data_IF_653461323799
#
_entry.id   IF_653461323799
#
_cell.length_a   1.000
_cell.length_b   1.000
_cell.length_c   1.000
_cell.angle_alpha   90.00
_cell.angle_beta   90.00
_cell.angle_gamma   90.00
#
_symmetry.space_group_name_H-M   'P 1'
#
loop_
_entity.id
_entity.type
_entity.pdbx_description
1 polymer ?
#
# COMPACT_ATOMS: atom_id res chain seq x y z
N UNK A 1 -9.81 -3.78 -24.69
CA UNK A 1 -10.60 -2.75 -25.07
C UNK A 1 -11.67 -3.05 -26.01
N UNK A 2 -12.91 -2.56 -25.75
CA UNK A 2 -13.85 -2.96 -26.27
C UNK A 2 -13.78 -2.10 -27.26
N UNK A 3 -13.62 -3.01 -28.21
CA UNK A 3 -13.92 -2.33 -29.80
C UNK A 3 -14.22 -3.43 -30.83
N UNK A 4 -15.85 -3.64 -30.61
CA UNK A 4 -16.74 -3.97 -30.93
C UNK A 4 -18.02 -2.87 -31.10
N UNK A 5 -18.17 -3.05 -32.80
CA UNK A 5 -19.60 -2.42 -33.27
C UNK A 5 -20.94 -2.68 -32.94
N UNK A 6 -20.76 -3.98 -31.52
CA UNK A 6 -21.89 -4.17 -31.33
C UNK A 6 -21.80 -3.46 -29.76
N UNK A 7 -20.57 -3.24 -29.26
CA UNK A 7 -21.10 -2.05 -28.01
C UNK A 7 -21.68 -0.73 -28.50
N UNK A 8 -22.78 -0.11 -28.31
CA UNK A 8 -23.03 0.77 -28.38
C UNK A 8 -22.29 2.57 -27.55
N UNK A 9 -22.15 3.30 -28.21
CA UNK A 9 -21.93 4.48 -27.69
C UNK A 9 -22.52 5.09 -26.70
N UNK A 10 -21.60 5.57 -25.66
CA UNK A 10 -22.15 5.81 -24.58
C UNK A 10 -23.18 6.97 -25.10
N UNK A 11 -24.33 6.99 -23.99
CA UNK A 11 -25.38 8.12 -24.07
C UNK A 11 -25.17 9.40 -23.74
N UNK A 12 -24.98 10.07 -24.98
CA UNK A 12 -25.24 11.42 -24.57
C UNK A 12 -26.31 11.99 -24.06
N UNK A 13 -26.47 12.33 -22.47
CA UNK A 13 -27.65 13.04 -21.43
C UNK A 13 -26.79 13.76 -20.32
N UNK A 14 -27.84 14.71 -19.77
CA UNK A 14 -27.49 15.56 -18.94
C UNK A 14 -26.24 16.18 -18.71
N UNK A 15 -25.68 16.14 -18.06
CA UNK A 15 -24.08 17.07 -17.69
C UNK A 15 -23.15 16.32 -18.25
N UNK A 16 -23.42 15.24 -19.27
CA UNK A 16 -22.12 14.35 -19.55
C UNK A 16 -21.75 14.72 -20.84
N UNK A 17 -20.51 14.64 -21.04
CA UNK A 17 -19.44 14.86 -21.92
C UNK A 17 -18.55 13.34 -22.86
N UNK A 18 -19.27 13.22 -23.91
CA UNK A 18 -18.52 12.11 -24.63
C UNK A 18 -17.01 12.86 -25.04
N UNK A 19 -15.98 11.85 -24.77
CA UNK A 19 -14.35 12.18 -24.80
C UNK A 19 -14.19 11.07 -26.01
N UNK A 20 -13.69 11.14 -26.90
CA UNK A 20 -13.07 9.97 -27.88
C UNK A 20 -11.82 9.87 -27.04
N UNK A 21 -11.52 8.69 -26.61
CA UNK A 21 -10.01 8.33 -25.71
C UNK A 21 -8.71 8.44 -26.23
N UNK A 22 -7.63 9.24 -25.65
CA UNK A 22 -6.38 9.52 -26.86
C UNK A 22 -5.59 8.07 -25.56
N UNK A 23 -5.69 8.15 -24.62
CA UNK A 23 -5.16 7.37 -23.93
C UNK A 23 -5.69 7.10 -22.35
N UNK A 24 -5.40 6.29 -21.43
CA UNK A 24 -6.46 5.36 -20.44
C UNK A 24 -4.71 4.81 -19.46
N UNK A 25 -4.72 5.22 -18.02
CA UNK A 25 -4.09 4.61 -17.45
C UNK A 25 -4.67 2.93 -16.52
N UNK A 26 -3.72 2.27 -16.01
CA UNK A 26 -3.62 0.91 -15.63
C UNK A 26 -3.61 0.81 -14.08
N UNK A 27 -4.34 0.82 -13.32
CA UNK A 27 -4.80 1.07 -11.84
C UNK A 27 -4.85 -0.19 -11.69
N UNK A 28 -4.58 -0.55 -9.92
CA UNK A 28 -4.42 -2.11 -9.50
C UNK A 28 -5.86 -2.44 -9.60
N UNK A 29 -7.06 -1.64 -9.09
CA UNK A 29 -8.56 -1.34 -9.37
C UNK A 29 -9.21 -2.24 -9.94
N UNK A 30 -7.95 -2.12 -11.68
CA UNK A 30 -8.90 -2.57 -13.01
C UNK A 30 -8.63 -3.89 -13.10
N UNK A 31 -7.32 -4.71 -11.92
CA UNK A 31 -6.62 -5.86 -12.48
C UNK A 31 -8.05 -6.63 -11.24
N UNK A 32 -8.42 -6.15 -10.14
CA UNK A 32 -9.33 -7.04 -9.36
C UNK A 32 -10.75 -6.81 -9.95
N UNK A 33 -11.39 -5.50 -10.58
CA UNK A 33 -12.22 -5.71 -11.03
C UNK A 33 -12.71 -7.08 -12.30
N UNK A 34 -11.36 -6.94 -13.20
CA UNK A 34 -11.25 -8.01 -14.39
C UNK A 34 -11.15 -9.36 -13.69
N UNK A 35 -10.84 -9.12 -12.50
CA UNK A 35 -11.04 -10.54 -11.31
C UNK A 35 -12.01 -11.01 -10.97
N UNK A 36 -12.95 -10.24 -10.71
CA UNK A 36 -13.83 -10.19 -9.40
C UNK A 36 -13.44 -10.50 -8.73
N UNK A 37 -12.60 -9.93 -8.00
CA UNK A 37 -12.05 -9.95 -6.70
C UNK A 37 -11.97 -8.54 -6.13
N UNK A 38 -12.91 -7.41 -7.03
CA UNK A 38 -12.93 -5.88 -6.01
C UNK A 38 -14.05 -6.08 -4.45
N UNK A 39 -13.70 -5.99 -3.37
CA UNK A 39 -14.34 -6.00 -2.24
C UNK A 39 -15.27 -5.01 -2.15
N UNK A 40 -15.45 -3.66 -3.22
CA UNK A 40 -16.34 -2.84 -2.90
C UNK A 40 -17.56 -2.94 -3.84
N UNK A 41 -18.85 -2.31 -3.33
CA UNK A 41 -19.75 -2.15 -4.49
C UNK A 41 -19.32 -1.28 -5.50
N UNK A 42 -19.55 -0.91 -6.32
CA UNK A 42 -19.25 -0.07 -7.17
C UNK A 42 -20.49 0.93 -7.52
N UNK A 43 -20.14 2.15 -7.27
CA UNK A 43 -21.22 3.58 -7.66
C UNK A 43 -22.40 2.57 -9.16
N UNK A 44 -23.42 3.49 -8.69
CA UNK A 44 -24.29 3.31 -9.73
C UNK A 44 -24.09 3.82 -10.93
N UNK A 45 -22.92 4.88 -11.07
CA UNK A 45 -22.84 5.27 -12.25
C UNK A 45 -21.58 5.07 -13.17
N UNK A 46 -21.06 3.77 -12.75
CA UNK A 46 -20.21 3.10 -13.24
C UNK A 46 -20.60 2.66 -14.66
N UNK A 47 -19.89 2.98 -15.69
CA UNK A 47 -20.13 2.53 -17.18
C UNK A 47 -20.29 1.05 -17.36
N UNK A 48 -21.24 0.15 -16.89
CA UNK A 48 -21.20 -1.31 -17.11
C UNK A 48 -20.10 -2.48 -17.00
N UNK A 49 -19.93 -2.65 -17.78
CA UNK A 49 -18.67 -3.96 -17.03
C UNK A 49 -17.65 -3.34 -18.08
N UNK A 50 -17.42 -2.25 -18.44
CA UNK A 50 -16.48 -1.91 -19.02
C UNK A 50 -15.33 -1.16 -17.95
N UNK A 51 -14.33 -1.35 -17.41
CA UNK A 51 -13.21 -1.24 -16.32
C UNK A 51 -12.60 0.11 -16.92
N UNK A 52 -11.65 0.79 -16.00
CA UNK A 52 -10.90 1.51 -16.17
C UNK A 52 -11.45 2.90 -15.92
N UNK A 53 -10.49 4.22 -14.92
CA UNK A 53 -11.00 4.68 -14.03
C UNK A 53 -10.62 6.32 -13.94
N UNK A 54 -9.74 5.87 -15.36
CA UNK A 54 -9.54 7.57 -15.60
C UNK A 54 -8.58 7.35 -17.19
N UNK A 55 -8.90 8.96 -17.79
CA UNK A 55 -8.36 8.78 -19.12
C UNK A 55 -7.78 10.75 -19.55
N UNK A 56 -7.46 10.27 -20.86
CA UNK A 56 -7.49 11.76 -21.27
C UNK A 56 -7.64 11.35 -22.89
N UNK A 57 -8.33 12.27 -23.79
CA UNK A 57 -8.67 12.63 -24.87
C UNK A 57 -9.26 13.83 -25.20
N UNK A 58 -9.95 13.76 -26.50
CA UNK A 58 -10.48 14.94 -27.20
C UNK A 58 -12.36 15.09 -26.84
N UNK A 59 -13.17 16.21 -26.59
CA UNK A 59 -14.10 16.22 -26.51
C UNK A 59 -15.04 16.34 -28.06
N UNK A 60 -15.83 15.28 -27.85
CA UNK A 60 -16.75 14.64 -29.03
C UNK A 60 -17.45 15.46 -29.43
N UNK A 61 -18.49 15.43 -28.02
CA UNK A 61 -20.31 16.14 -28.11
C UNK A 61 -20.30 16.33 -26.33
N UNK A 62 -20.79 17.01 -26.74
CA UNK A 62 -21.53 17.83 -25.32
C UNK A 62 -23.16 17.17 -25.25
N UNK A 63 -23.31 17.26 -23.59
CA UNK A 63 -24.49 16.64 -23.25
C UNK A 63 -25.81 17.98 -22.91
N UNK A 64 -27.02 17.46 -23.07
CA UNK A 64 -27.66 18.74 -23.36
C UNK A 64 -27.73 20.05 -22.54
N UNK A 65 -27.43 19.73 -20.93
CA UNK A 65 -27.44 20.42 -19.89
C UNK A 65 -25.59 20.80 -19.49
N UNK A 66 -24.87 20.49 -20.45
CA UNK A 66 -23.25 20.93 -20.26
C UNK A 66 -23.16 22.13 -20.74
N UNK A 67 -22.48 23.24 -20.04
CA UNK A 67 -22.21 24.61 -20.81
C UNK A 67 -21.23 24.71 -21.94
N UNK A 68 -21.34 25.28 -22.57
CA UNK A 68 -20.68 25.65 -24.26
C UNK A 68 -19.78 26.53 -23.61
N UNK A 69 -19.38 27.06 -22.55
CA UNK A 69 -18.48 27.94 -22.39
C UNK A 69 -17.41 27.30 -21.49
N UNK A 70 -17.70 26.42 -20.86
CA UNK A 70 -16.73 25.23 -20.24
C UNK A 70 -15.67 24.55 -21.05
N UNK A 71 -16.49 24.22 -22.04
CA UNK A 71 -16.09 23.02 -22.79
C UNK A 71 -16.57 23.20 -24.33
N UNK A 72 -15.98 22.60 -25.20
CA UNK A 72 -16.40 22.25 -26.89
C UNK A 72 -15.90 21.28 -27.57
N UNK A 73 -16.43 21.10 -28.65
CA UNK A 73 -15.73 19.65 -29.00
C UNK A 73 -14.55 20.41 -29.90
N UNK A 74 -13.65 19.26 -29.74
CA UNK A 74 -12.26 19.30 -30.08
C UNK A 74 -10.95 19.76 -28.76
N UNK A 75 -12.07 19.98 -27.80
CA UNK A 75 -11.03 20.24 -26.40
C UNK A 75 -10.30 18.93 -26.14
N UNK A 76 -8.80 19.81 -25.88
CA UNK A 76 -7.99 18.43 -25.04
C UNK A 76 -8.40 18.43 -24.08
N UNK A 77 -8.41 17.50 -23.21
CA UNK A 77 -9.29 17.29 -21.73
C UNK A 77 -8.67 15.46 -21.03
N UNK A 78 -9.03 15.84 -19.71
CA UNK A 78 -8.70 14.51 -18.78
C UNK A 78 -9.50 14.37 -17.79
N UNK A 79 -9.48 13.40 -17.15
CA UNK A 79 -10.34 13.09 -15.83
C UNK A 79 -10.07 11.62 -15.30
N UNK A 80 -10.76 11.92 -14.39
CA UNK A 80 -11.65 10.20 -13.22
C UNK A 80 -13.21 9.48 -14.30
N UNK A 81 -13.10 8.51 -13.78
CA UNK A 81 -14.46 8.22 -14.60
C UNK A 81 -14.84 7.36 -13.20
N UNK A 82 -15.89 6.50 -13.24
CA UNK A 82 -16.48 5.40 -12.41
C UNK A 82 -16.54 4.08 -13.44
N UNK A 83 -15.79 3.87 -14.09
CA UNK A 83 -15.48 2.96 -15.38
C UNK A 83 -15.49 3.57 -16.82
N UNK A 84 -15.36 2.65 -17.81
CA UNK A 84 -15.26 2.52 -19.50
C UNK A 84 -14.05 3.57 -20.30
N UNK A 85 -13.54 3.72 -19.16
CA UNK A 85 -11.90 4.75 -19.90
C UNK A 85 -11.30 3.22 -20.83
N UNK A 86 -11.40 2.04 -20.65
CA UNK A 86 -11.38 0.70 -21.46
C UNK A 86 -11.86 0.73 -22.94
N UNK A 87 -12.02 2.00 -23.74
CA UNK A 87 -13.05 1.96 -24.79
C UNK A 87 -12.48 3.02 -25.52
N UNK A 88 -12.85 2.95 -27.13
CA UNK A 88 -12.82 4.39 -27.81
C UNK A 88 -13.39 5.87 -27.12
N UNK A 89 -14.80 5.63 -26.85
CA UNK A 89 -15.19 6.85 -26.20
C UNK A 89 -15.61 6.18 -24.78
N UNK A 90 -15.82 7.76 -24.01
CA UNK A 90 -16.15 7.74 -22.17
C UNK A 90 -16.95 8.54 -22.52
N UNK A 91 -18.25 8.38 -21.60
CA UNK A 91 -19.24 9.85 -21.41
C UNK A 91 -18.62 9.82 -19.06
N UNK A 92 -18.17 11.26 -19.54
CA UNK A 92 -17.60 11.93 -18.15
C UNK A 92 -18.46 13.31 -17.96
N UNK A 93 -18.74 13.08 -16.62
CA UNK A 93 -19.40 14.76 -15.99
C UNK A 93 -18.69 15.74 -16.32
N UNK A 94 -19.46 16.49 -16.99
CA UNK A 94 -18.37 18.24 -16.89
C UNK A 94 -17.72 18.80 -15.85
N UNK A 95 -18.48 18.15 -14.85
CA UNK A 95 -18.13 18.82 -13.17
C UNK A 95 -17.14 17.61 -12.54
N UNK A 96 -16.65 16.43 -13.41
CA UNK A 96 -15.07 16.02 -13.37
C UNK A 96 -14.35 15.59 -14.44
N UNK A 97 -14.28 16.11 -15.58
CA UNK A 97 -13.66 16.52 -16.59
C UNK A 97 -12.74 17.95 -16.29
N UNK A 98 -11.02 17.77 -16.73
CA UNK A 98 -10.63 18.92 -16.72
C UNK A 98 -10.13 19.43 -18.12
N UNK A 99 -9.47 20.86 -18.65
CA UNK A 99 -8.87 21.08 -19.75
C UNK A 99 -7.61 20.23 -19.67
N UNK A 100 -6.87 19.69 -20.46
CA UNK A 100 -5.38 19.30 -20.22
C UNK A 100 -4.95 20.12 -21.15
N UNK A 101 -3.35 20.56 -20.40
CA UNK A 101 -2.68 21.98 -20.45
C UNK A 101 -1.88 20.86 -21.74
N UNK A 102 -1.37 22.37 -22.80
CA UNK A 102 -0.53 21.97 -23.77
C UNK A 102 0.80 21.39 -23.63
N UNK A 103 0.85 21.58 -22.39
CA UNK A 103 2.61 21.09 -22.04
C UNK A 103 2.61 19.42 -21.14
N UNK A 104 1.55 19.16 -21.46
CA UNK A 104 1.26 17.17 -20.87
C UNK A 104 0.85 16.80 -22.25
N UNK A 105 1.38 15.60 -22.36
CA UNK A 105 0.67 14.59 -23.36
C UNK A 105 -0.20 13.95 -22.93
N UNK A 106 -1.07 13.11 -23.88
CA UNK A 106 -2.40 12.24 -23.63
C UNK A 106 -1.96 11.15 -22.32
N UNK A 107 -0.90 11.10 -22.49
CA UNK A 107 -0.36 9.55 -21.56
C UNK A 107 -0.26 9.98 -20.65
N UNK A 108 0.36 11.59 -20.11
CA UNK A 108 0.93 12.32 -19.24
C UNK A 108 -0.60 12.78 -18.49
N UNK A 109 -1.29 13.32 -19.40
CA UNK A 109 -2.65 12.96 -18.82
C UNK A 109 -3.54 12.15 -18.02
N UNK A 110 -3.45 11.22 -18.71
CA UNK A 110 -4.34 9.87 -18.03
C UNK A 110 -3.89 9.53 -17.20
N UNK A 111 -2.30 9.61 -16.85
CA UNK A 111 -1.45 9.05 -15.67
C UNK A 111 -2.00 9.80 -14.19
N UNK A 112 -2.54 10.87 -14.37
CA UNK A 112 -2.63 11.54 -12.97
C UNK A 112 -3.56 11.45 -12.72
N UNK A 113 -5.32 11.89 -13.09
CA UNK A 113 -6.34 11.61 -12.25
C UNK A 113 -6.16 10.91 -10.69
N UNK A 114 -6.31 9.32 -10.76
CA UNK A 114 -6.50 8.65 -9.96
C UNK A 114 -5.29 8.39 -9.16
N UNK A 115 -4.29 9.02 -9.45
CA UNK A 115 -2.94 9.10 -8.90
C UNK A 115 -2.78 10.31 -7.53
N UNK A 116 -2.84 11.06 -8.34
CA UNK A 116 -2.99 12.64 -7.43
C UNK A 116 -4.04 12.82 -6.73
N UNK A 117 -5.27 12.57 -7.28
CA UNK A 117 -6.85 13.07 -6.23
C UNK A 117 -6.69 12.16 -5.36
N UNK A 118 -6.13 10.61 -5.08
CA UNK A 118 -5.76 10.08 -3.99
C UNK A 118 -4.76 10.44 -2.84
N UNK A 119 -3.73 10.82 -3.67
CA UNK A 119 -2.19 11.36 -2.56
C UNK A 119 -2.40 12.65 -1.98
N UNK A 120 -3.73 13.72 -3.07
CA UNK A 120 -4.22 14.69 -2.59
C UNK A 120 -5.05 14.99 -1.34
N UNK A 121 -6.12 14.31 -1.35
CA UNK A 121 -7.31 13.78 -0.29
C UNK A 121 -6.36 13.30 0.59
N UNK A 122 -5.55 12.62 0.40
CA UNK A 122 -4.84 11.56 1.70
C UNK A 122 -3.68 12.52 2.29
N UNK A 123 -2.97 13.88 1.69
CA UNK A 123 -2.18 14.14 2.32
C UNK A 123 -3.19 15.87 3.00
N UNK A 124 -3.77 16.49 2.00
CA UNK A 124 -4.13 18.16 2.51
C UNK A 124 -5.75 17.42 3.34
N UNK A 125 -6.41 16.63 2.92
CA UNK A 125 -8.09 17.05 3.23
C UNK A 125 -8.06 15.45 4.13
N UNK A 126 -7.57 14.88 4.08
CA UNK A 126 -7.82 13.17 5.46
C UNK A 126 -6.42 13.24 6.21
N UNK A 127 -5.33 13.30 5.76
CA UNK A 127 -4.15 13.87 6.34
C UNK A 127 -3.64 15.18 7.46
N UNK A 128 -4.40 15.83 6.73
CA UNK A 128 -4.34 17.28 7.56
C UNK A 128 -2.68 17.50 7.33
N UNK A 129 -1.64 17.54 6.51
CA UNK A 129 -0.71 17.79 6.96
C UNK A 129 0.19 18.80 7.56
N UNK A 130 0.56 18.78 8.33
CA UNK A 130 1.45 19.80 8.92
C UNK A 130 2.54 20.12 8.02
N UNK A 131 2.69 21.84 7.82
CA UNK A 131 3.99 22.35 7.23
C UNK A 131 5.08 21.60 7.73
N UNK A 132 6.42 21.23 7.21
CA UNK A 132 7.37 21.26 7.96
C UNK A 132 7.42 19.52 8.60
N UNK A 133 6.45 18.67 8.23
CA UNK A 133 6.05 17.69 8.61
C UNK A 133 7.12 16.76 8.23
N UNK A 134 7.71 15.51 8.82
CA UNK A 134 7.90 14.46 8.73
C UNK A 134 6.93 13.29 8.13
N UNK A 135 7.41 12.75 7.02
CA UNK A 135 5.93 11.90 6.37
C UNK A 135 6.79 10.02 6.10
N UNK A 136 5.87 9.47 6.83
CA UNK A 136 6.74 8.58 5.66
C UNK A 136 5.42 7.99 4.99
N UNK A 137 5.65 7.01 3.57
CA UNK A 137 4.78 6.92 2.68
C UNK A 137 5.49 5.61 1.78
N UNK A 138 4.46 4.95 2.08
CA UNK A 138 4.31 3.32 1.72
C UNK A 138 4.51 2.97 0.41
N UNK A 139 4.95 2.03 0.05
CA UNK A 139 5.08 1.40 -1.68
C UNK A 139 5.27 2.91 -3.04
N UNK A 140 6.86 3.54 -2.03
CA UNK A 140 7.03 5.02 -2.80
C UNK A 140 7.15 4.52 -4.26
N UNK A 141 7.58 3.66 -4.73
CA UNK A 141 7.62 3.10 -6.28
C UNK A 141 6.15 2.79 -7.04
N UNK A 142 5.24 2.84 -6.73
CA UNK A 142 3.39 2.92 -7.01
C UNK A 142 3.59 3.97 -7.78
N UNK A 143 2.18 3.84 -8.15
CA UNK A 143 1.59 5.58 -8.78
C UNK A 143 1.54 6.46 -8.01
N UNK A 144 0.93 5.45 -7.26
CA UNK A 144 -0.06 6.52 -5.81
C UNK A 144 0.98 7.11 -4.83
N UNK A 145 1.76 5.72 -4.46
CA UNK A 145 3.32 6.66 -3.39
C UNK A 145 4.03 7.88 -4.47
N UNK A 146 4.52 7.86 -5.63
CA UNK A 146 5.19 9.00 -6.53
C UNK A 146 4.56 9.82 -6.36
N UNK A 147 2.99 9.94 -6.62
CA UNK A 147 2.22 11.22 -6.96
C UNK A 147 2.45 12.19 -5.35
N UNK A 148 2.02 10.45 -4.16
CA UNK A 148 2.07 11.21 -2.75
C UNK A 148 3.42 11.62 -2.03
N UNK A 149 4.60 11.62 -2.69
CA UNK A 149 5.69 12.03 -2.78
C UNK A 149 5.93 13.43 -2.83
N UNK A 150 5.68 13.86 -4.56
CA UNK A 150 5.41 14.67 -5.15
C UNK A 150 4.71 16.12 -4.45
N UNK A 151 3.32 15.23 -4.11
CA UNK A 151 2.60 16.15 -3.08
C UNK A 151 3.00 16.64 -1.85
N UNK A 152 3.57 15.73 -1.34
CA UNK A 152 4.10 16.01 -0.13
C UNK A 152 4.98 16.97 -0.18
N UNK A 153 5.89 16.61 -0.36
CA UNK A 153 6.74 17.95 -1.33
C UNK A 153 6.30 19.46 -1.57
N UNK A 154 5.27 19.43 -2.43
CA UNK A 154 4.68 20.97 -2.66
C UNK A 154 4.03 21.14 -1.01
N UNK A 155 3.43 20.56 -0.83
CA UNK A 155 3.16 21.21 0.66
C UNK A 155 3.93 21.31 1.80
N UNK A 156 5.33 21.43 1.79
CA UNK A 156 6.26 21.65 2.64
C UNK A 156 6.72 20.33 3.60
N UNK A 157 6.57 19.41 3.11
CA UNK A 157 6.98 18.49 3.70
C UNK A 157 9.13 18.53 4.24
N UNK A 158 9.38 18.23 5.40
CA UNK A 158 10.62 18.63 6.21
C UNK A 158 11.53 17.31 5.42
N UNK A 159 10.57 16.01 5.81
CA UNK A 159 11.29 15.26 4.90
C UNK A 159 10.24 13.95 4.84
N UNK A 160 10.63 13.39 3.57
CA UNK A 160 9.96 11.79 3.18
C UNK A 160 10.53 10.57 3.31
N UNK A 161 10.54 9.65 3.79
CA UNK A 161 10.98 8.22 3.64
C UNK A 161 9.91 7.34 3.48
N UNK A 162 10.34 6.61 2.63
CA UNK A 162 9.56 5.66 1.84
C UNK A 162 9.99 4.06 2.04
N UNK A 163 9.24 2.97 1.93
CA UNK A 163 9.45 1.27 2.24
C UNK A 163 9.84 1.09 0.31
N UNK A 164 9.66 1.64 -0.04
CA UNK A 164 10.24 0.94 -1.62
C UNK A 164 10.83 2.06 -2.15
N UNK A 165 11.82 2.91 -1.86
CA UNK A 165 12.43 3.88 -2.80
C UNK A 165 14.06 3.13 -2.53
N UNK A 166 14.87 4.92 -2.36
CA UNK A 166 16.47 5.07 -2.11
C UNK A 166 16.79 4.69 -0.79
N UNK A 167 16.17 4.05 0.36
CA UNK A 167 16.41 4.16 1.71
C UNK A 167 16.88 2.64 1.42
N UNK A 168 18.65 3.11 2.03
CA UNK A 168 19.14 1.84 2.52
C UNK A 168 18.76 1.36 3.90
N UNK A 169 17.95 -0.29 3.54
CA UNK A 169 18.15 -0.95 5.10
C UNK A 169 19.54 -1.22 5.77
N UNK A 170 19.72 -1.62 6.77
CA UNK A 170 20.63 -2.67 7.26
C UNK A 170 19.92 -3.82 7.55
N UNK A 171 21.13 -4.63 7.36
CA UNK A 171 20.33 -5.98 7.25
C UNK A 171 19.72 -6.53 8.57
N UNK A 172 18.16 -6.98 8.23
CA UNK A 172 17.22 -7.30 9.58
C UNK A 172 16.42 -6.22 10.31
N UNK A 173 16.44 -4.98 9.83
CA UNK A 173 16.02 -3.31 10.32
C UNK A 173 15.00 -3.70 9.56
N UNK A 174 13.74 -3.33 10.56
CA UNK A 174 12.76 -2.60 10.27
C UNK A 174 12.49 -1.13 9.89
N UNK A 175 11.36 -1.05 9.04
CA UNK A 175 11.24 0.96 8.62
C UNK A 175 11.21 1.14 9.90
N UNK A 176 10.48 0.89 11.18
CA UNK A 176 10.64 1.64 12.35
C UNK A 176 11.68 2.40 12.79
N UNK A 177 12.60 1.33 12.93
CA UNK A 177 14.07 1.65 13.58
C UNK A 177 14.79 2.94 12.36
N UNK A 178 15.09 2.99 11.27
CA UNK A 178 14.97 3.93 10.20
C UNK A 178 14.43 4.65 10.52
N UNK A 179 13.14 5.07 10.48
CA UNK A 179 12.25 6.29 10.96
C UNK A 179 12.77 6.69 12.47
N UNK A 180 12.82 5.78 13.44
CA UNK A 180 13.41 6.53 14.70
C UNK A 180 15.10 7.01 14.50
N UNK A 181 16.20 6.26 13.60
CA UNK A 181 17.30 6.84 13.07
C UNK A 181 17.15 8.45 12.53
N UNK A 182 16.57 8.16 11.33
CA UNK A 182 15.88 9.93 10.92
C UNK A 182 15.50 10.64 10.88
N UNK A 183 14.65 10.50 12.54
CA UNK A 183 13.88 11.73 12.98
C UNK A 183 14.06 11.57 13.97
N UNK A 184 15.87 11.67 15.00
CA UNK A 184 15.98 11.45 16.30
C UNK A 184 15.06 10.85 17.09
N UNK A 185 14.27 10.22 16.84
CA UNK A 185 13.48 9.50 18.00
C UNK A 185 11.67 9.97 17.87
N UNK A 186 12.00 11.23 16.71
CA UNK A 186 10.46 11.63 17.12
C UNK A 186 9.24 10.80 16.36
N UNK A 187 10.05 10.31 15.19
CA UNK A 187 8.72 9.28 14.41
C UNK A 187 7.89 10.95 13.42
N UNK A 188 7.12 10.32 12.89
CA UNK A 188 6.90 10.94 11.72
C UNK A 188 5.34 11.66 11.75
N UNK A 189 4.93 12.72 11.80
CA UNK A 189 3.99 13.25 11.36
C UNK A 189 2.38 12.76 10.98
N UNK A 190 2.93 12.49 9.82
CA UNK A 190 1.91 11.66 8.88
C UNK A 190 2.33 10.38 8.18
N UNK A 191 1.83 9.32 8.34
CA UNK A 191 1.97 8.39 7.56
C UNK A 191 0.56 8.33 6.41
N UNK A 192 1.40 7.59 4.91
CA UNK A 192 0.22 6.90 3.81
C UNK A 192 0.56 5.91 3.83
N UNK A 193 -0.25 4.93 4.25
CA UNK A 193 -0.36 3.51 4.20
C UNK A 193 -1.51 2.92 3.32
N UNK A 194 -0.42 1.91 2.37
CA UNK A 194 -1.33 1.26 0.98
C UNK A 194 -0.88 -0.46 1.70
N UNK A 195 -0.71 -0.73 2.75
CA UNK A 195 -0.22 -1.82 3.04
C UNK A 195 -0.96 -2.38 3.79
N UNK A 196 -1.33 -1.91 5.31
CA UNK A 196 -2.34 -2.56 5.75
C UNK A 196 -1.69 -3.25 7.10
N UNK A 197 -2.57 -4.54 7.46
CA UNK A 197 -1.83 -5.53 8.08
C UNK A 197 -0.51 -5.57 8.77
N UNK A 198 -0.14 -5.86 7.74
CA UNK A 198 1.48 -6.41 8.88
C UNK A 198 2.43 -5.32 8.78
N UNK A 199 1.71 -3.88 8.36
CA UNK A 199 2.32 -2.71 8.58
C UNK A 199 2.16 -2.23 9.76
N UNK A 200 0.66 -2.49 10.24
CA UNK A 200 0.28 -2.02 11.52
C UNK A 200 1.60 -1.75 12.66
N UNK A 201 1.79 -3.01 13.58
CA UNK A 201 3.02 -2.46 14.61
C UNK A 201 3.89 -2.07 14.11
N UNK A 202 4.49 -1.51 13.27
CA UNK A 202 5.53 -0.51 12.59
C UNK A 202 5.01 0.70 12.21
N UNK A 203 4.10 0.77 11.38
CA UNK A 203 3.53 2.12 11.67
C UNK A 203 3.48 2.57 13.06
N UNK A 204 2.89 2.23 13.59
CA UNK A 204 2.42 2.69 15.24
C UNK A 204 3.72 3.27 15.81
N UNK A 205 4.75 2.11 15.93
CA UNK A 205 6.15 2.56 15.89
C UNK A 205 6.59 3.69 15.97
N UNK A 206 6.64 4.06 14.51
CA UNK A 206 7.02 4.92 13.45
C UNK A 206 6.51 6.56 13.57
N UNK A 207 5.17 6.46 14.39
CA UNK A 207 4.18 7.58 14.37
C UNK A 207 5.15 8.20 15.49
N UNK A 208 4.77 9.67 15.28
CA UNK A 208 4.71 11.31 16.04
C UNK A 208 4.00 10.79 16.94
N UNK A 209 4.00 11.64 18.17
CA UNK A 209 3.12 12.44 19.24
C UNK A 209 2.17 13.11 18.53
N UNK A 210 0.71 13.12 18.23
CA UNK A 210 0.09 13.66 17.72
C UNK A 210 -0.03 14.06 16.11
N UNK A 211 0.46 12.70 15.27
CA UNK A 211 0.60 12.03 13.99
C UNK A 211 -1.14 11.83 13.69
N UNK A 212 -1.08 11.96 12.27
CA UNK A 212 -2.06 10.96 11.63
C UNK A 212 -1.69 9.59 10.84
N UNK A 213 -2.11 8.76 11.09
CA UNK A 213 -1.73 7.12 10.15
C UNK A 213 -2.96 7.02 9.38
N UNK A 214 -3.44 7.10 7.41
CA UNK A 214 -4.32 7.69 6.73
C UNK A 214 -3.91 6.31 6.08
N UNK A 215 -4.79 5.43 6.22
CA UNK A 215 -5.07 4.02 5.13
C UNK A 215 -5.89 3.94 3.95
N UNK A 216 -5.61 4.01 2.85
CA UNK A 216 -5.84 4.19 1.58
C UNK A 216 -5.69 2.81 0.89
N UNK A 217 -5.33 1.98 1.14
CA UNK A 217 -5.21 0.20 0.90
C UNK A 217 -4.61 -0.66 1.56
N UNK A 218 -5.39 -1.64 1.48
CA UNK A 218 -4.51 -2.90 2.27
C UNK A 218 -3.99 -4.37 1.75
N UNK A 219 -3.07 -3.65 1.08
CA UNK A 219 -2.45 -4.91 -0.06
C UNK A 219 -1.79 -6.58 0.84
N UNK A 220 -1.72 -6.02 2.15
CA UNK A 220 -1.49 -7.63 2.82
C UNK A 220 -2.87 -8.11 3.82
N UNK A 221 -3.64 -7.02 3.19
CA UNK A 221 -5.38 -7.55 3.79
C UNK A 221 -5.50 -6.92 5.02
N UNK A 222 -6.07 -6.84 5.59
CA UNK A 222 -7.13 -5.60 6.69
C UNK A 222 -7.40 -6.62 8.05
N UNK A 223 -6.95 -7.88 8.19
CA UNK A 223 -6.75 -8.39 9.84
C UNK A 223 -5.07 -7.74 10.45
N UNK A 224 -5.53 -7.47 11.35
CA UNK A 224 -4.24 -7.41 12.17
C UNK A 224 -4.45 -8.48 13.65
N UNK A 225 -3.18 -9.39 13.47
CA UNK A 225 -3.31 -10.43 14.19
C UNK A 225 -2.69 -10.24 15.60
N UNK A 226 -2.26 -9.24 15.99
CA UNK A 226 -1.96 -8.64 17.76
C UNK A 226 -2.06 -7.09 17.25
N UNK A 227 -3.69 -6.59 18.12
CA UNK A 227 -3.63 -5.18 17.98
C UNK A 227 -3.77 -4.43 19.35
N UNK A 228 -2.18 -3.45 19.63
CA UNK A 228 -2.15 -3.06 20.91
C UNK A 228 -2.60 -1.66 20.75
N UNK A 229 -3.83 -1.48 21.51
CA UNK A 229 -3.90 0.31 21.27
C UNK A 229 -3.17 1.06 22.36
N UNK A 230 -2.81 0.55 23.34
CA UNK A 230 -1.67 1.68 24.56
C UNK A 230 -0.49 2.85 23.63
N UNK A 231 0.06 1.81 22.44
CA UNK A 231 0.76 3.23 22.12
C UNK A 231 0.11 3.86 21.15
N UNK A 232 -1.20 3.76 20.16
CA UNK A 232 -1.88 4.76 20.14
C UNK A 232 -2.26 6.21 21.02
N UNK A 233 -2.86 6.06 22.23
CA UNK A 233 -3.09 6.48 23.60
C UNK A 233 -2.23 7.48 23.91
N UNK A 234 -1.16 7.01 23.98
CA UNK A 234 0.53 7.45 24.53
C UNK A 234 0.58 8.53 23.43
N UNK A 235 0.40 7.85 22.05
CA UNK A 235 1.04 8.86 21.26
C UNK A 235 -0.29 9.79 20.65
N UNK A 236 -1.51 9.94 20.80
CA UNK A 236 -2.50 10.46 20.65
C UNK A 236 -2.82 10.71 19.15
N UNK A 237 -2.49 9.50 18.41
CA UNK A 237 -2.16 8.82 16.84
C UNK A 237 -3.74 9.03 16.51
N UNK A 238 -3.99 9.86 14.98
CA UNK A 238 -5.37 9.83 14.24
C UNK A 238 -4.97 8.40 13.83
N UNK A 239 -5.91 7.68 13.49
CA UNK A 239 -6.61 6.81 12.26
C UNK A 239 -6.74 7.31 11.43
N UNK A 240 -7.28 7.65 10.61
CA UNK A 240 -7.75 7.83 9.43
C UNK A 240 -8.13 7.00 8.71
N UNK A 241 -9.39 7.12 7.59
CA UNK A 241 -9.39 6.01 6.36
C UNK A 241 -10.24 7.19 5.38
N UNK A 242 -10.18 6.48 3.79
CA UNK A 242 -10.39 6.61 2.97
C UNK A 242 -10.16 5.83 1.84
N UNK A 243 -11.43 6.12 1.00
CA UNK A 243 -11.72 5.37 -0.72
C UNK A 243 -11.39 6.81 -1.40
N UNK A 244 -11.27 6.76 -2.65
CA UNK A 244 -11.51 7.74 -3.81
C UNK A 244 -12.91 7.13 -4.48
N UNK A 245 -13.18 6.05 -5.08
CA UNK A 245 -14.48 5.72 -5.98
C UNK A 245 -15.74 5.62 -5.51
N UNK A 246 -15.41 5.37 -3.40
CA UNK A 246 -17.06 5.37 -3.37
C UNK A 246 -17.15 6.64 -2.28
N UNK A 247 -16.83 7.76 -2.56
CA UNK A 247 -16.92 9.13 -2.07
C UNK A 247 -18.15 9.82 -2.74
N UNK A 248 -18.83 10.56 -2.08
CA UNK A 248 -20.14 11.35 -2.85
C UNK A 248 -19.66 12.13 -4.03
N UNK A 249 -20.31 12.10 -4.85
CA UNK A 249 -19.74 13.22 -6.54
C UNK A 249 -19.34 14.65 -6.18
N UNK A 250 -19.73 14.99 -5.21
CA UNK A 250 -19.11 16.63 -4.56
C UNK A 250 -18.37 16.89 -3.96
N UNK A 251 -17.52 15.73 -2.92
CA UNK A 251 -16.59 15.35 -2.38
C UNK A 251 -15.66 14.98 -3.64
N UNK A 252 -15.66 14.37 -4.38
CA UNK A 252 -14.87 14.46 -5.92
C UNK A 252 -14.82 15.23 -6.54
N UNK A 253 -15.61 16.11 -6.79
CA UNK A 253 -15.34 17.71 -7.41
C UNK A 253 -14.63 18.46 -6.99
N UNK A 254 -14.78 18.38 -5.10
CA UNK A 254 -13.95 18.97 -4.21
C UNK A 254 -12.30 18.91 -4.61
N UNK A 255 -12.08 17.23 -4.53
CA UNK A 255 -10.96 16.95 -4.64
C UNK A 255 -10.51 17.53 -6.20
N UNK A 256 -11.14 17.25 -6.96
CA UNK A 256 -10.77 18.01 -8.59
C UNK A 256 -10.41 19.15 -8.35
N UNK A 257 -10.96 20.14 -7.62
CA UNK A 257 -10.87 21.84 -7.94
C UNK A 257 -9.66 21.69 -6.57
N UNK A 258 -9.66 21.06 -5.74
CA UNK A 258 -8.32 21.56 -5.19
C UNK A 258 -7.34 20.79 -5.70
N UNK A 259 -6.76 19.85 -6.87
CA UNK A 259 -6.00 19.07 -7.78
C UNK A 259 -5.88 20.61 -8.97
N UNK A 260 -6.70 21.16 -9.50
CA UNK A 260 -6.64 22.07 -10.32
C UNK A 260 -6.18 23.24 -9.76
N UNK A 261 -6.44 24.08 -8.56
CA UNK A 261 -5.61 24.83 -7.83
C UNK A 261 -4.35 25.20 -7.49
N UNK A 262 -4.20 23.47 -6.69
CA UNK A 262 -2.71 23.78 -6.22
C UNK A 262 -1.68 22.76 -6.74
N UNK A 263 -2.00 21.62 -7.59
CA UNK A 263 -1.39 20.80 -8.03
C UNK A 263 -1.11 20.70 -9.03
N UNK A 264 -2.11 20.71 -10.15
CA UNK A 264 -1.84 21.15 -11.33
C UNK A 264 -0.97 22.23 -12.25
N UNK A 265 -0.63 22.90 -11.71
CA UNK A 265 0.23 24.32 -11.80
C UNK A 265 1.44 23.40 -11.74
N UNK A 266 1.74 22.90 -10.47
CA UNK A 266 3.35 22.20 -10.63
C UNK A 266 3.53 21.21 -11.49
N UNK A 267 2.76 20.60 -11.81
CA UNK A 267 3.23 19.75 -13.11
C UNK A 267 3.17 20.59 -14.63
N UNK A 268 2.41 21.32 -14.96
CA UNK A 268 2.26 22.32 -15.90
C UNK A 268 4.10 22.94 -15.86
N UNK A 269 3.98 23.71 -14.95
CA UNK A 269 5.60 24.11 -14.48
C UNK A 269 6.78 22.99 -14.39
N UNK A 270 6.21 21.89 -14.56
CA UNK A 270 7.36 21.02 -14.00
C UNK A 270 8.29 20.62 -13.06
N UNK A 271 7.41 21.13 -12.09
CA UNK A 271 8.07 21.10 -10.21
C UNK A 271 7.94 19.73 -9.78
N UNK A 272 6.48 19.51 -10.14
CA UNK A 272 6.24 17.72 -10.44
C UNK A 272 5.78 17.33 -11.61
N UNK A 273 6.16 15.79 -11.76
CA UNK A 273 6.11 15.21 -13.01
C UNK A 273 4.93 13.82 -12.70
N UNK A 274 4.38 13.69 -13.71
CA UNK A 274 3.40 12.51 -14.09
C UNK A 274 4.78 11.39 -14.27
N UNK A 275 4.80 10.66 -13.73
CA UNK A 275 5.34 9.61 -13.75
C UNK A 275 4.96 8.09 -14.74
N UNK A 276 5.57 7.96 -15.70
CA UNK A 276 4.95 7.02 -16.67
C UNK A 276 6.46 6.05 -16.48
N UNK A 277 6.07 4.62 -16.44
CA UNK A 277 6.79 3.71 -16.15
C UNK A 277 7.22 3.44 -17.81
N UNK A 278 5.69 2.86 -18.91
CA UNK A 278 5.86 2.43 -19.91
C UNK A 278 4.25 2.67 -20.73
N UNK A 279 4.19 3.09 -21.86
CA UNK A 279 3.20 2.85 -22.40
C UNK A 279 3.04 1.85 -23.41
N UNK A 280 2.07 0.97 -23.09
CA UNK A 280 1.42 0.73 -24.22
C UNK A 280 0.59 0.58 -25.52
N UNK A 281 0.74 -0.10 -26.73
CA UNK A 281 0.14 0.42 -27.55
C UNK A 281 -1.50 -0.58 -26.98
N UNK A 282 -2.80 -0.11 -27.02
CA UNK A 282 -4.07 -0.90 -26.57
C UNK A 282 -4.41 -2.68 -26.84
N UNK A 283 -3.85 -2.86 -28.33
CA UNK A 283 -3.55 -3.89 -28.73
C UNK A 283 -2.90 -4.98 -27.82
N UNK A 284 -2.15 -4.28 -27.11
CA UNK A 284 -1.09 -5.42 -26.05
C UNK A 284 -1.78 -5.07 -24.58
N UNK A 285 -2.96 -4.65 -24.60
CA UNK A 285 -3.77 -4.61 -22.91
C UNK A 285 -3.31 -5.91 -22.10
N UNK A 286 -3.41 -6.96 -22.74
CA UNK A 286 -3.23 -8.42 -21.80
C UNK A 286 -1.18 -7.66 -21.21
N UNK A 287 -0.67 -7.86 -21.88
CA UNK A 287 0.57 -7.78 -21.58
C UNK A 287 0.83 -6.95 -20.49
N UNK A 288 0.39 -5.57 -21.20
CA UNK A 288 0.10 -4.18 -19.71
C UNK A 288 -0.74 -4.64 -18.35
N UNK A 289 -1.58 -5.53 -18.22
CA UNK A 289 -2.31 -6.43 -17.23
C UNK A 289 -1.53 -7.23 -16.71
N UNK A 290 -0.64 -8.19 -17.59
CA UNK A 290 0.26 -9.13 -16.66
C UNK A 290 1.56 -8.79 -16.24
N UNK A 291 1.99 -8.06 -17.18
CA UNK A 291 3.04 -6.62 -16.12
C UNK A 291 2.61 -6.07 -14.83
N UNK A 292 1.94 -5.03 -14.69
CA UNK A 292 0.83 -4.44 -13.68
C UNK A 292 0.38 -5.41 -12.40
N UNK A 293 -0.01 -6.37 -13.16
CA UNK A 293 -0.38 -7.43 -12.30
C UNK A 293 0.74 -9.00 -11.56
N UNK A 294 1.67 -8.50 -11.90
CA UNK A 294 3.06 -9.74 -11.23
C UNK A 294 3.36 -9.08 -10.31
N UNK A 295 2.59 -9.60 -9.81
CA UNK A 295 2.76 -9.89 -8.27
C UNK A 295 4.21 -10.75 -7.80
N UNK A 296 5.42 -9.96 -8.53
CA UNK A 296 6.60 -11.11 -8.62
C UNK A 296 7.23 -11.42 -6.99
N UNK A 297 6.64 -10.77 -5.90
CA UNK A 297 7.04 -10.90 -4.59
C UNK A 297 6.23 -12.05 -4.09
N UNK A 298 4.92 -11.75 -4.07
CA UNK A 298 4.21 -12.93 -3.98
C UNK A 298 3.97 -14.27 -4.62
N UNK A 299 4.65 -14.00 -6.33
CA UNK A 299 4.76 -15.08 -6.80
C UNK A 299 6.32 -15.89 -6.67
N UNK A 300 7.35 -15.34 -6.30
CA UNK A 300 8.11 -16.00 -5.66
C UNK A 300 7.91 -16.45 -4.21
N UNK A 301 6.83 -15.85 -3.32
CA UNK A 301 6.21 -16.34 -2.29
C UNK A 301 5.30 -17.57 -2.07
N UNK A 302 4.38 -17.48 -3.32
CA UNK A 302 3.71 -18.11 -3.20
C UNK A 302 4.15 -19.64 -4.17
N UNK A 303 5.14 -19.16 -4.96
CA UNK A 303 6.38 -20.11 -5.05
C UNK A 303 7.16 -21.28 -3.59
N UNK A 304 7.48 -20.52 -3.28
CA UNK A 304 7.68 -20.99 -1.66
C UNK A 304 6.58 -22.07 -1.52
N UNK A 305 5.03 -21.05 -1.23
CA UNK A 305 4.10 -22.30 -0.84
C UNK A 305 3.83 -23.09 -1.49
N UNK A 306 3.81 -23.27 -2.83
CA UNK A 306 3.65 -24.62 -3.44
C UNK A 306 4.85 -25.82 -3.47
N UNK A 307 6.06 -25.29 -3.11
CA UNK A 307 7.00 -25.95 -2.56
C UNK A 307 6.66 -26.59 -1.37
N UNK A 308 5.91 -25.97 -0.53
CA UNK A 308 5.60 -26.51 0.79
C UNK A 308 4.74 -27.54 0.68
N UNK A 309 3.60 -27.10 -0.53
CA UNK A 309 2.50 -28.22 -0.58
C UNK A 309 3.15 -29.79 -1.23
N UNK A 310 4.37 -29.66 -1.74
CA UNK A 310 4.57 -30.38 -2.92
C UNK A 310 5.69 -31.76 -2.40
N UNK A 311 5.97 -31.01 -1.34
CA UNK A 311 7.32 -31.67 -0.61
C UNK A 311 6.65 -32.61 0.56
N UNK A 312 7.01 -33.37 0.66
CA UNK A 312 6.15 -35.26 1.55
C UNK A 312 6.77 -34.58 2.72
N UNK A 313 7.93 -34.55 2.95
CA UNK A 313 8.87 -34.64 4.13
C UNK A 313 9.09 -33.16 5.12
N UNK A 314 8.73 -33.59 6.23
CA UNK A 314 8.34 -32.38 7.20
C UNK A 314 9.61 -31.39 7.43
N UNK A 315 11.04 -32.05 7.45
CA UNK A 315 11.74 -30.92 7.82
C UNK A 315 12.50 -29.98 6.50
N UNK A 316 12.10 -31.14 5.59
CA UNK A 316 12.72 -30.23 4.33
C UNK A 316 11.16 -29.38 3.63
N UNK A 317 9.86 -29.27 4.21
CA UNK A 317 9.02 -28.23 4.33
C UNK A 317 9.61 -27.02 5.23
N UNK A 318 10.13 -27.29 6.50
CA UNK A 318 10.56 -26.72 7.79
C UNK A 318 12.04 -25.56 6.86
N UNK A 319 13.14 -26.05 5.92
CA UNK A 319 13.60 -25.69 5.33
C UNK A 319 13.77 -25.10 4.04
N UNK A 320 12.66 -25.12 3.26
CA UNK A 320 11.95 -24.40 2.38
C UNK A 320 11.41 -23.00 2.78
N UNK A 321 10.71 -23.15 4.29
CA UNK A 321 9.82 -22.11 5.00
C UNK A 321 11.35 -21.03 5.09
N UNK A 322 12.03 -21.31 5.59
CA UNK A 322 13.22 -20.58 6.10
C UNK A 322 13.98 -20.08 4.90
N UNK A 323 13.89 -21.01 3.71
CA UNK A 323 15.31 -20.54 2.67
C UNK A 323 13.96 -19.48 2.08
N UNK A 324 12.91 -20.28 1.76
CA UNK A 324 12.06 -19.48 0.24
C UNK A 324 11.27 -18.19 1.20
N UNK A 325 11.53 -17.94 2.76
CA UNK A 325 10.93 -17.14 3.12
C UNK A 325 12.08 -15.79 3.53
N UNK A 326 13.47 -16.31 3.32
CA UNK A 326 14.29 -15.47 4.11
C UNK A 326 14.68 -15.36 2.78
N UNK A 327 15.15 -15.91 1.44
CA UNK A 327 15.18 -15.27 -0.05
C UNK A 327 13.96 -14.36 -0.78
N UNK A 328 12.49 -14.56 -0.09
CA UNK A 328 11.93 -13.87 -0.59
C UNK A 328 11.93 -12.50 0.08
N UNK A 329 12.29 -12.18 1.28
CA UNK A 329 12.34 -11.21 2.27
C UNK A 329 13.63 -10.44 1.08
N UNK A 330 14.72 -11.32 1.33
CA UNK A 330 15.90 -11.08 0.80
C UNK A 330 15.68 -10.04 -0.82
N UNK A 331 14.80 -10.82 -1.57
CA UNK A 331 14.72 -10.25 -2.78
C UNK A 331 13.59 -9.42 -2.98
N UNK A 332 12.97 -9.33 -2.04
CA UNK A 332 11.31 -8.03 -1.81
C UNK A 332 12.61 -7.00 -1.30
N UNK A 333 13.43 -7.08 -0.78
CA UNK A 333 13.91 -5.85 -0.52
C UNK A 333 15.05 -5.36 -0.94
N UNK A 334 15.55 -5.91 -1.72
CA UNK A 334 16.75 -5.27 -2.68
C UNK A 334 16.58 -5.97 -3.84
N UNK A 335 15.96 -6.14 -4.68
CA UNK A 335 14.86 -5.93 -6.00
C UNK A 335 14.60 -4.73 -6.62
N UNK A 336 13.83 -3.89 -6.10
CA UNK A 336 13.79 -2.36 -6.20
C UNK A 336 15.21 -1.95 -6.71
N UNK A 337 16.38 -1.99 -5.47
CA UNK A 337 17.53 -1.93 -5.66
C UNK A 337 18.67 -2.30 -6.75
N UNK A 338 18.60 -3.49 -7.04
CA UNK A 338 18.89 -4.45 -8.65
C UNK A 338 17.99 -4.11 -9.84
N UNK A 339 16.89 -4.12 -9.78
CA UNK A 339 16.04 -3.16 -10.65
C UNK A 339 16.42 -2.14 -11.32
N UNK A 340 16.38 -1.14 -10.28
CA UNK A 340 16.71 0.09 -10.48
C UNK A 340 18.59 0.16 -11.30
N UNK A 341 19.28 -0.71 -10.67
CA UNK A 341 20.77 -0.50 -10.70
C UNK A 341 20.84 -1.52 -12.89
N UNK A 342 20.26 -2.37 -12.68
CA UNK A 342 20.62 -3.19 -13.70
C UNK A 342 19.37 -2.64 -15.23
N UNK A 343 18.66 -2.20 -14.70
CA UNK A 343 17.83 -1.69 -15.78
C UNK A 343 18.51 -0.59 -16.37
N UNK A 344 19.14 0.48 -15.63
CA UNK A 344 20.06 1.73 -16.42
C UNK A 344 21.59 1.19 -17.23
N UNK A 345 21.64 -0.17 -16.45
CA UNK A 345 23.04 -0.60 -17.10
C UNK A 345 22.76 -1.57 -18.48
N UNK A 346 21.46 -1.92 -18.94
CA UNK A 346 21.03 -2.48 -19.99
C UNK A 346 19.51 -2.11 -20.68
N UNK A 347 19.89 -0.87 -21.36
CA UNK A 347 18.73 0.12 -21.64
C UNK A 347 18.35 -1.16 -22.87
N UNK A 348 17.02 -0.60 -23.16
CA UNK A 348 16.51 -1.17 -24.79
C UNK A 348 16.47 -0.39 -25.65
N UNK A 349 16.77 -0.68 -27.03
CA UNK A 349 17.13 -0.06 -28.08
C UNK A 349 16.87 1.25 -28.72
N UNK A 350 16.31 1.74 -27.58
CA UNK A 350 15.50 4.03 -27.45
C UNK A 350 16.21 4.14 -26.34
N UNK A 351 16.84 3.41 -25.10
CA UNK A 351 17.70 4.26 -24.41
C UNK A 351 16.75 4.04 -23.09
N UNK A 352 15.82 3.52 -23.07
CA UNK A 352 15.06 3.69 -21.63
C UNK A 352 15.48 2.32 -20.85
N UNK A 353 15.40 2.36 -19.28
CA UNK A 353 15.73 1.16 -18.59
C UNK A 353 14.95 -0.22 -18.90
N UNK A 354 15.83 -1.44 -18.97
CA UNK A 354 14.95 -2.33 -19.74
C UNK A 354 14.24 -3.40 -18.18
N UNK A 355 13.60 -2.64 -17.80
CA UNK A 355 13.03 -3.36 -16.04
C UNK A 355 12.84 -4.45 -16.59
N UNK A 356 12.08 -5.13 -17.46
CA UNK A 356 11.19 -6.22 -17.89
C UNK A 356 12.29 -7.42 -18.02
N UNK A 357 13.47 -7.26 -19.32
CA UNK A 357 14.70 -8.39 -19.32
C UNK A 357 15.37 -8.72 -18.16
N UNK A 358 15.31 -7.38 -17.30
CA UNK A 358 16.02 -7.23 -15.82
C UNK A 358 15.31 -8.54 -15.14
N UNK A 359 14.11 -8.50 -14.77
CA UNK A 359 13.28 -9.10 -14.19
C UNK A 359 13.14 -10.65 -14.31
N UNK A 360 12.94 -10.88 -15.98
CA UNK A 360 12.95 -12.23 -16.50
C UNK A 360 14.68 -13.08 -15.99
N UNK A 361 16.19 -12.07 -16.24
CA UNK A 361 17.04 -12.50 -15.89
C UNK A 361 17.17 -13.24 -13.89
N UNK A 362 16.62 -12.00 -13.39
CA UNK A 362 16.67 -12.17 -11.74
C UNK A 362 15.85 -13.69 -11.53
N UNK A 363 14.61 -14.06 -12.22
CA UNK A 363 13.79 -14.85 -12.21
C UNK A 363 14.31 -16.43 -12.31
N UNK A 364 15.62 -16.18 -13.73
CA UNK A 364 16.40 -17.27 -14.23
C UNK A 364 17.10 -17.37 -12.83
N UNK A 365 18.11 -16.88 -12.13
CA UNK A 365 18.60 -17.05 -11.34
C UNK A 365 17.73 -17.14 -10.48
N UNK A 366 17.04 -17.29 -9.67
CA UNK A 366 16.47 -17.51 -8.72
C UNK A 366 15.76 -19.35 -8.70
N UNK A 367 15.08 -19.30 -10.18
CA UNK A 367 14.73 -20.44 -10.07
C UNK A 367 16.06 -21.50 -10.27
N UNK A 368 17.05 -20.83 -10.60
CA UNK A 368 18.37 -22.31 -10.54
C UNK A 368 19.04 -22.43 -9.47
N UNK A 369 18.87 -21.11 -8.61
CA UNK A 369 19.60 -21.24 -7.01
C UNK A 369 19.05 -22.37 -6.85
N UNK A 370 16.80 -22.49 -6.24
CA UNK A 370 16.54 -23.22 -5.94
C UNK A 370 17.20 -24.63 -6.49
N UNK A 371 17.09 -24.73 -7.76
CA UNK A 371 17.01 -26.30 -8.67
C UNK A 371 18.62 -26.67 -7.99
N UNK A 372 19.67 -25.67 -7.93
CA UNK A 372 20.52 -26.23 -7.29
C UNK A 372 20.84 -26.35 -5.48
N UNK A 373 19.67 -25.83 -5.33
CA UNK A 373 19.52 -26.22 -3.75
C UNK A 373 19.17 -27.49 -3.85
N UNK A 374 18.10 -27.64 -4.66
CA UNK A 374 17.01 -29.09 -4.33
C UNK A 374 18.09 -30.53 -4.90
N UNK A 375 19.58 -29.54 -5.92
CA UNK A 375 20.33 -30.87 -6.54
C UNK A 375 21.17 -31.32 -5.22
N UNK A 376 21.67 -30.20 -4.62
CA UNK A 376 22.73 -30.37 -3.19
C UNK A 376 22.43 -30.68 -2.19
N UNK A 377 21.17 -30.82 -1.89
CA UNK A 377 20.95 -30.90 -0.59
C UNK A 377 20.97 -32.82 -0.54
N UNK A 378 21.80 -33.09 0.63
CA UNK A 378 22.03 -34.55 0.52
C UNK A 378 21.26 -35.45 1.14
N UNK A 379 20.12 -36.01 0.24
CA UNK A 379 18.99 -36.73 0.51
C UNK A 379 19.60 -37.78 1.52
N UNK A 380 20.74 -38.18 1.59
CA UNK A 380 21.40 -39.43 2.51
C UNK A 380 21.49 -39.19 3.33
N UNK A 381 21.35 -38.19 4.38
CA UNK A 381 21.65 -37.57 5.63
C UNK A 381 19.73 -37.77 6.16
N UNK A 382 18.56 -36.79 5.63
CA UNK A 382 17.68 -37.06 6.02
C UNK A 382 17.02 -38.19 7.11
N UNK A 383 17.10 -38.19 8.15
CA UNK A 383 16.95 -39.03 9.43
C UNK A 383 15.80 -39.98 9.32
N UNK A 384 16.14 -41.09 8.95
CA UNK A 384 14.90 -42.14 8.94
C UNK A 384 14.17 -42.46 9.95
N UNK A 385 14.29 -41.67 11.32
CA UNK A 385 13.44 -42.10 12.36
C UNK A 385 12.96 -40.76 12.69
N UNK A 386 12.41 -40.20 11.37
CA UNK A 386 10.61 -39.15 10.97
C UNK A 386 10.22 -39.64 10.47
N UNK A 387 9.91 -40.64 9.90
CA UNK A 387 9.37 -41.32 9.02
C UNK A 387 8.10 -42.42 10.12
N UNK A 388 8.10 -42.47 10.65
CA UNK A 388 7.87 -43.11 12.32
C UNK A 388 6.37 -42.64 13.40
N UNK A 389 5.87 -40.95 12.80
CA UNK A 389 4.83 -40.56 13.34
C UNK A 389 3.63 -40.96 12.60
N UNK A 390 2.76 -41.86 13.02
CA UNK A 390 1.59 -42.20 12.49
C UNK A 390 0.72 -41.11 12.21
N UNK A 391 0.10 -40.53 11.79
CA UNK A 391 -0.67 -39.09 11.67
C UNK A 391 -2.09 -39.35 12.51
N UNK A 392 -2.46 -40.46 12.24
CA UNK A 392 -3.72 -41.18 13.33
C UNK A 392 -3.33 -41.99 14.86
N UNK A 393 -2.06 -41.68 15.37
CA UNK A 393 -1.82 -42.25 16.52
C UNK A 393 -2.44 -40.96 17.45
N UNK A 394 -2.78 -41.47 18.06
CA UNK A 394 -3.61 -40.39 19.70
C UNK A 394 -2.54 -39.82 20.04
N UNK A 395 -3.08 -38.74 20.07
CA UNK A 395 -1.89 -37.46 21.17
C UNK A 395 -2.02 -37.88 22.68
N UNK A 396 -1.10 -38.08 23.10
CA UNK A 396 -0.96 -38.35 24.74
C UNK A 396 -2.04 -37.70 25.33
N UNK A 397 -2.95 -37.94 25.95
CA UNK A 397 -3.53 -37.13 26.84
C UNK A 397 -2.86 -36.86 27.72
N UNK A 398 -2.39 -35.72 27.75
CA UNK A 398 -2.09 -34.82 29.25
C UNK A 398 -2.53 -34.96 30.15
N UNK A 399 -2.59 -36.27 31.67
CA UNK A 399 -3.08 -36.23 32.22
C UNK A 399 -3.61 -34.67 33.13
N UNK A 400 -5.00 -34.74 33.11
CA UNK A 400 -5.58 -33.89 34.00
C UNK A 400 -4.75 -33.26 35.16
N UNK A 401 -3.71 -32.35 35.39
CA UNK A 401 -3.66 -31.89 36.43
C UNK A 401 -4.24 -31.07 37.25
N UNK A 402 -4.73 -31.87 38.51
CA UNK A 402 -6.15 -31.16 39.47
C UNK A 402 -5.52 -29.65 40.20
N UNK A 403 -4.89 -29.22 39.69
CA UNK A 403 -4.04 -28.47 40.89
C UNK A 403 -3.27 -27.26 40.59
N UNK A 404 -3.69 -26.60 39.31
CA UNK A 404 -3.31 -25.55 38.48
C UNK A 404 -3.16 -24.16 39.59
N UNK A 405 -4.22 -24.14 40.60
CA UNK A 405 -4.57 -23.14 41.29
C UNK A 405 -3.37 -22.90 42.57
N UNK A 406 -2.87 -23.90 43.12
CA UNK A 406 -1.83 -23.89 43.88
C UNK A 406 -0.38 -23.39 43.43
N UNK A 407 0.06 -23.61 42.22
CA UNK A 407 1.06 -23.06 41.74
C UNK A 407 1.04 -21.52 41.84
N UNK A 408 -0.12 -20.93 41.16
CA UNK A 408 -0.29 -19.88 40.60
C UNK A 408 -0.25 -18.91 42.37
N UNK A 409 -0.35 -19.26 43.71
CA UNK A 409 -0.40 -19.09 44.51
C UNK A 409 0.49 -18.88 45.55
N UNK A 410 1.55 -19.60 45.39
CA UNK A 410 3.12 -19.68 46.16
C UNK A 410 4.13 -18.97 45.15
N UNK A 411 3.79 -18.89 43.97
CA UNK A 411 4.89 -18.34 42.87
C UNK A 411 5.46 -16.74 43.50
N UNK A 412 5.61 -16.12 45.00
CA UNK A 412 5.75 -14.80 45.24
C UNK A 412 6.17 -15.15 46.42
N UNK A 413 7.95 -14.81 45.83
CA UNK A 413 9.01 -14.60 46.84
C UNK A 413 9.67 -15.56 46.89
N UNK A 414 11.03 -15.44 45.91
CA UNK A 414 12.46 -15.20 46.88
C UNK A 414 13.68 -14.81 45.75
N UNK A 415 14.21 -13.77 46.35
CA UNK A 415 15.64 -12.80 45.85
C UNK A 415 16.68 -13.42 45.82
N UNK A 416 17.06 -13.23 44.35
CA UNK A 416 18.56 -13.38 44.64
C UNK A 416 19.12 -11.92 44.47
N UNK A 417 19.65 -11.85 45.47
CA UNK A 417 20.86 -10.78 45.95
C UNK A 417 21.81 -10.49 44.85
N UNK A 418 22.27 -9.31 44.34
CA UNK A 418 23.43 -9.03 44.00
C UNK A 418 23.85 -7.62 45.27
N UNK A 419 24.55 -8.14 46.10
CA UNK A 419 25.67 -7.17 46.33
C UNK A 419 26.33 -7.36 47.23
N UNK A 420 27.50 -7.70 46.35
CA UNK A 420 28.76 -7.21 46.95
C UNK A 420 29.46 -6.35 45.67
N UNK A 421 29.16 -5.61 45.71
CA UNK A 421 29.99 -3.91 45.74
C UNK A 421 29.44 -2.87 46.35
N UNK A 422 30.97 -2.62 47.08
CA UNK A 422 31.26 -1.72 48.53
C UNK A 422 29.83 -0.73 48.68
N UNK A 423 29.41 -0.60 49.79
CA UNK A 423 28.95 0.23 50.71
C UNK A 423 28.51 1.88 50.19
N UNK A 424 27.68 2.20 50.29
CA UNK A 424 27.32 3.57 50.67
C UNK A 424 25.55 3.56 50.97
N UNK A 425 25.17 4.22 51.59
CA UNK A 425 23.71 4.64 52.12
C UNK A 425 23.12 5.58 50.96
N UNK A 426 22.15 5.10 51.17
CA UNK A 426 20.79 6.56 51.04
C UNK A 426 19.41 6.15 51.01
N UNK A 427 18.74 6.57 51.89
CA UNK A 427 17.26 6.42 52.39
C UNK A 427 16.21 6.19 51.60
N UNK A 428 14.85 6.06 52.25
CA UNK A 428 13.75 5.71 51.35
C UNK A 428 12.88 5.62 52.08
N UNK A 429 11.68 6.84 52.30
CA UNK A 429 10.84 6.97 53.35
C UNK A 429 9.24 5.90 53.25
N UNK A 430 8.93 5.09 53.80
CA UNK A 430 7.46 4.92 53.82
C UNK A 430 6.40 5.50 53.94
N UNK A 431 5.40 6.04 53.07
CA UNK A 431 3.97 6.52 53.71
C UNK A 431 3.07 5.14 53.37
N UNK A 432 2.10 4.48 54.21
CA UNK A 432 0.92 3.75 53.68
C UNK A 432 -0.10 5.10 53.84
N UNK A 433 -1.28 4.92 53.48
CA UNK A 433 -2.50 5.45 53.93
C UNK A 433 -3.56 4.47 53.51
N UNK A 434 -4.24 4.39 55.16
CA UNK A 434 -5.07 3.67 55.53
C UNK A 434 -6.04 4.11 55.02
N UNK A 435 -7.34 2.84 54.45
CA UNK A 435 -8.30 3.48 53.82
C UNK A 435 -9.69 3.25 55.36
N UNK A 436 -10.26 4.52 55.22
CA UNK A 436 -11.39 4.51 55.82
C UNK A 436 -12.54 4.75 55.24
N UNK A 437 -13.59 4.03 54.65
CA UNK A 437 -15.02 4.38 54.43
C UNK A 437 -15.78 5.19 54.83
N UNK A 438 -16.31 6.18 54.20
CA UNK A 438 -17.42 7.39 54.65
C UNK A 438 -18.43 6.82 53.66
N UNK A 439 -19.46 6.12 53.96
CA UNK A 439 -20.66 6.26 53.14
C UNK A 439 -21.23 7.35 52.97
N UNK A 440 -21.74 8.68 52.13
CA UNK A 440 -23.04 8.70 51.30
C UNK A 440 -22.89 9.75 50.52
N UNK A 441 -23.77 9.54 49.32
CA UNK A 441 -24.85 10.87 48.75
C UNK A 441 -24.85 9.97 47.15
N UNK A 442 -25.82 9.74 47.00
CA UNK A 442 -26.72 10.02 45.14
C UNK A 442 -27.76 10.92 45.48
N UNK A 443 -28.29 11.03 44.59
CA UNK A 443 -27.65 11.82 42.90
C UNK A 443 -28.59 12.87 42.69
N UNK A 444 -28.83 13.75 41.18
CA UNK A 444 -29.08 14.24 40.50
C UNK A 444 -28.31 16.01 40.36
N UNK A 445 -28.14 16.78 39.65
CA UNK A 445 -28.69 16.95 38.32
C UNK A 445 -27.89 17.49 37.62
N UNK A 446 -28.26 17.66 36.28
CA UNK A 446 -29.09 18.51 34.68
C UNK A 446 -27.76 20.21 35.09
N UNK A 447 -27.00 20.16 34.44
CA UNK A 447 -26.82 21.04 32.47
C UNK A 447 -26.40 20.51 31.84
#
# INVERSE_FOLDING_TARGET
>A
MFIDDTVPDPALKGDRIIVRVKAFSLNRMDIWQRQQAYPYKLPEETHGNIIGVECSGIVEQLGPECSTKSFKAGDRVFGLVYGGAYAEKVSISEKMLMHLPEELSFEEGAGVPETYFTASQAIHLVGDMAPNANVLIHAGACGVGQSAIQVARLAGARKISTTAGRVKYRAGEGFAEVVSRETDGKGVGLILDLVGGNYWAQNVASAAVDSRIVIIAMMSGGKIPEFDMRPLLTKRVWICTTTLRMRSVEYQIGVRNFFVQHILPGLVERKIKAVIDKVYSWKQIGDAHVLHGCRFGAAIGNLGNLMQQLCPHPGLRAAFTGVAYNIGNAISSVAPTIETSLGERFPTSDGTPDYGRTQMILVGIVIALLITTLITVPLKSLNKEWDEEDPNAATPTIPARKDIKADLEMGGRDSYSLDKAAGMNTETVHVEHVAQNDDSITPEKKV
#
